data_IF_069708586990
#
_entry.id   IF_069708586990
#
_cell.length_a   1.000
_cell.length_b   1.000
_cell.length_c   1.000
_cell.angle_alpha   90.00
_cell.angle_beta   90.00
_cell.angle_gamma   90.00
#
_symmetry.space_group_name_H-M   'P 1'
#
loop_
_entity.id
_entity.type
_entity.pdbx_description
1 polymer ?
#
# COMPACT_ATOMS: atom_id res chain seq x y z
N UNK A 1 -14.94 -6.59 2.38
CA UNK A 1 -16.28 -5.57 2.59
C UNK A 1 -16.12 -4.02 2.60
N UNK A 2 -15.21 -3.35 3.21
CA UNK A 2 -14.66 -1.73 2.88
C UNK A 2 -14.82 -1.32 1.61
N UNK A 3 -13.80 -1.85 0.33
CA UNK A 3 -14.01 -1.66 -1.15
C UNK A 3 -15.28 -1.90 -1.30
N UNK A 4 -16.11 -2.43 -1.26
CA UNK A 4 -17.06 -2.33 -1.66
C UNK A 4 -18.21 -1.18 -1.20
N UNK A 5 -17.73 -0.75 -0.08
CA UNK A 5 -18.30 0.46 0.95
C UNK A 5 -17.84 1.98 -0.36
N UNK A 6 -17.24 2.07 -1.16
CA UNK A 6 -16.40 2.94 -1.47
C UNK A 6 -16.15 3.03 -2.89
N UNK A 7 -16.12 1.75 -3.05
CA UNK A 7 -16.27 1.28 -4.86
C UNK A 7 -17.39 0.07 -5.18
N UNK A 8 -18.38 0.06 -4.88
CA UNK A 8 -19.06 -0.90 -5.05
C UNK A 8 -19.30 -1.38 -6.26
N UNK A 9 -18.67 -1.08 -7.53
CA UNK A 9 -18.92 -1.82 -8.88
C UNK A 9 -17.55 -2.34 -9.49
N UNK A 10 -16.75 -1.93 -8.32
CA UNK A 10 -15.39 -2.39 -8.89
C UNK A 10 -15.55 -3.63 -7.91
N UNK A 11 -14.83 -5.17 -8.43
CA UNK A 11 -14.33 -6.45 -7.98
C UNK A 11 -13.02 -6.16 -7.66
N UNK A 12 -12.22 -6.82 -6.51
CA UNK A 12 -11.49 -6.45 -5.96
C UNK A 12 -10.12 -7.19 -7.02
N UNK A 13 -10.55 -7.92 -8.07
CA UNK A 13 -10.03 -8.11 -9.25
C UNK A 13 -9.48 -6.91 -10.37
N UNK A 14 -10.24 -5.78 -10.43
CA UNK A 14 -10.68 -4.98 -11.15
C UNK A 14 -10.26 -3.74 -10.42
N UNK A 15 -10.16 -3.36 -9.47
CA UNK A 15 -9.84 -2.38 -8.60
C UNK A 15 -8.02 -1.84 -8.85
N UNK A 16 -7.31 -2.35 -9.22
CA UNK A 16 -5.89 -2.34 -9.84
C UNK A 16 -6.01 -1.35 -10.52
N UNK A 17 -7.00 -1.53 -11.99
CA UNK A 17 -6.82 -0.65 -13.03
C UNK A 17 -7.32 0.40 -12.89
N UNK A 18 -8.17 1.00 -11.80
CA UNK A 18 -7.97 2.44 -11.20
C UNK A 18 -7.07 2.77 -10.30
N UNK A 19 -6.32 2.14 -9.01
CA UNK A 19 -5.61 2.43 -8.57
C UNK A 19 -4.46 2.80 -9.36
N UNK A 20 -3.63 1.73 -10.21
CA UNK A 20 -1.96 1.80 -10.81
C UNK A 20 -2.60 2.36 -12.31
N UNK A 21 -2.94 4.27 -11.50
CA UNK A 21 -2.92 4.85 -12.82
C UNK A 21 -2.71 6.20 -12.31
N UNK A 22 -2.16 7.35 -12.59
CA UNK A 22 -1.99 8.51 -11.96
C UNK A 22 -2.74 9.37 -11.64
N UNK A 23 -4.12 9.60 -11.84
CA UNK A 23 -5.81 9.73 -11.30
C UNK A 23 -5.78 8.86 -10.27
N UNK A 24 -5.48 7.92 -9.96
CA UNK A 24 -5.82 6.78 -9.30
C UNK A 24 -5.08 6.96 -7.59
N UNK A 25 -3.71 7.34 -8.18
CA UNK A 25 -2.78 7.20 -7.09
C UNK A 25 -3.23 8.92 -6.23
N UNK A 26 -3.92 9.97 -6.69
CA UNK A 26 -4.40 10.80 -5.65
C UNK A 26 -5.53 10.34 -4.78
N UNK A 27 -5.84 9.60 -4.93
CA UNK A 27 -6.65 8.64 -3.48
C UNK A 27 -5.68 8.39 -2.70
N UNK A 28 -6.03 8.57 -1.51
CA UNK A 28 -5.08 7.85 -0.38
C UNK A 28 -4.86 6.00 -0.15
N UNK A 29 -6.02 5.23 -0.39
CA UNK A 29 -6.07 3.82 -0.50
C UNK A 29 -5.27 3.23 -1.25
N UNK A 30 -5.12 4.01 -2.73
CA UNK A 30 -4.60 3.29 -4.10
C UNK A 30 -2.75 3.64 -3.93
N UNK A 31 -2.75 4.53 -3.12
CA UNK A 31 -1.16 4.62 -2.57
C UNK A 31 -0.44 3.24 -1.38
N UNK A 32 -1.47 2.54 -0.95
CA UNK A 32 -0.95 1.70 -0.34
C UNK A 32 -1.80 0.13 -1.03
N UNK A 33 -1.84 0.66 -2.18
CA UNK A 33 -2.84 -1.05 -2.60
C UNK A 33 -1.66 -1.92 -3.06
N UNK A 34 -0.99 -2.97 -2.25
CA UNK A 34 -0.28 -4.25 -2.67
C UNK A 34 -0.92 -5.07 -3.50
N UNK A 35 -1.13 -5.40 -5.05
CA UNK A 35 -1.86 -6.46 -5.69
C UNK A 35 -0.78 -7.61 -5.37
N UNK A 36 -0.56 -8.56 -4.90
CA UNK A 36 0.06 -9.65 -5.41
C UNK A 36 0.36 -10.08 -6.75
N UNK A 37 -0.69 -10.18 -7.62
CA UNK A 37 -0.81 -10.58 -9.18
C UNK A 37 -0.40 -9.86 -9.95
N UNK A 38 0.13 -8.14 -9.58
CA UNK A 38 0.05 -7.04 -10.59
C UNK A 38 1.22 -6.55 -10.46
N UNK A 39 2.49 -6.93 -9.68
CA UNK A 39 3.65 -6.83 -9.19
C UNK A 39 3.98 -5.37 -10.07
N UNK A 40 4.13 -5.73 -11.30
CA UNK A 40 4.88 -5.01 -12.17
C UNK A 40 4.37 -3.41 -12.13
N UNK A 41 2.94 -3.68 -12.10
CA UNK A 41 2.04 -1.80 -11.77
C UNK A 41 2.21 -1.42 -10.78
N UNK A 42 2.82 -2.23 -10.32
CA UNK A 42 2.62 -1.83 -8.33
C UNK A 42 4.02 -1.05 -8.33
N UNK A 43 4.97 -1.48 -8.40
CA UNK A 43 6.42 -0.81 -8.61
C UNK A 43 6.43 0.62 -9.64
N UNK A 44 5.33 0.19 -10.92
CA UNK A 44 5.17 1.11 -11.73
C UNK A 44 4.57 2.66 -11.75
N UNK A 45 3.58 2.28 -10.96
CA UNK A 45 2.64 3.56 -10.62
C UNK A 45 2.16 3.76 -9.01
N UNK A 46 2.77 2.98 -8.15
CA UNK A 46 2.68 3.65 -6.88
C UNK A 46 3.68 4.20 -6.33
N UNK A 47 3.20 5.36 -6.14
CA UNK A 47 3.62 6.75 -5.82
C UNK A 47 4.50 7.06 -4.40
N UNK A 48 3.77 6.12 -3.45
CA UNK A 48 4.00 6.17 -1.62
C UNK A 48 4.56 4.27 -1.20
N UNK A 49 3.59 3.72 -1.25
CA UNK A 49 4.07 2.64 -0.34
C UNK A 49 5.61 1.57 -0.64
N UNK A 50 5.65 1.27 -2.28
CA UNK A 50 7.63 1.03 -2.34
C UNK A 50 8.66 1.80 -2.24
N UNK A 51 8.43 3.41 -2.23
CA UNK A 51 9.15 3.96 -1.41
C UNK A 51 9.51 4.51 -0.25
N UNK A 52 8.30 4.19 0.74
CA UNK A 52 8.61 4.38 2.50
C UNK A 52 9.16 2.82 2.80
N UNK A 53 8.88 1.81 1.63
CA UNK A 53 9.35 0.51 2.23
C UNK A 53 10.79 0.32 1.55
N UNK A 54 11.07 1.25 0.89
CA UNK A 54 12.70 1.24 0.29
C UNK A 54 12.89 -0.11 -0.78
N UNK A 55 11.92 -0.41 -1.25
CA UNK A 55 11.63 -1.35 -2.48
C UNK A 55 11.59 -0.94 -3.62
N UNK A 56 12.06 0.42 -3.82
CA UNK A 56 12.88 1.45 -5.07
C UNK A 56 13.85 2.04 -4.63
N UNK A 57 14.71 1.87 -5.40
CA UNK A 57 16.17 2.70 -5.20
C UNK A 57 15.79 4.52 -5.80
N UNK A 58 16.51 5.16 -4.40
CA UNK A 58 15.83 6.35 -4.08
C UNK A 58 17.04 7.16 -3.70
N UNK A 59 17.19 8.29 -4.05
CA UNK A 59 18.27 9.41 -2.91
C UNK A 59 17.71 9.39 -1.53
N UNK A 60 16.45 9.06 -1.28
CA UNK A 60 15.60 9.07 -0.04
C UNK A 60 15.91 7.83 1.16
N UNK A 61 16.02 6.88 0.47
CA UNK A 61 16.24 5.69 0.97
C UNK A 61 16.85 5.26 2.34
N UNK A 62 18.19 5.67 2.40
CA UNK A 62 19.37 5.85 3.09
C UNK A 62 18.57 6.92 4.41
N UNK A 63 17.91 7.99 4.27
CA UNK A 63 17.43 8.84 5.02
C UNK A 63 16.17 8.26 5.57
N UNK A 64 15.22 7.64 5.11
CA UNK A 64 13.93 7.02 5.33
C UNK A 64 14.42 6.33 6.87
N UNK A 65 15.47 4.94 6.00
CA UNK A 65 15.73 4.26 6.91
C UNK A 65 16.38 4.46 8.44
N UNK A 66 17.51 5.90 8.42
CA UNK A 66 18.13 6.39 9.48
C UNK A 66 16.96 7.11 10.27
N UNK A 67 15.83 7.60 9.85
CA UNK A 67 14.93 8.17 10.75
C UNK A 67 13.78 7.19 11.39
N UNK A 68 13.49 6.11 10.93
CA UNK A 68 12.66 5.29 11.32
C UNK A 68 13.51 4.58 12.60
N UNK A 69 14.93 3.94 12.36
CA UNK A 69 15.67 3.58 13.10
C UNK A 69 15.61 4.61 14.48
N UNK A 70 15.65 5.70 14.46
CA UNK A 70 15.16 6.47 15.70
C UNK A 70 14.23 5.98 16.80
N UNK A 71 13.12 4.94 16.58
CA UNK A 71 12.72 4.85 17.21
C UNK A 71 13.09 4.15 18.48
N UNK A 72 12.18 4.01 19.60
CA UNK A 72 13.27 3.25 20.45
C UNK A 72 12.07 1.99 20.61
N UNK A 73 10.65 2.17 20.27
CA UNK A 73 9.62 1.12 19.94
C UNK A 73 9.04 1.21 18.67
N UNK A 74 8.52 -0.04 18.56
CA UNK A 74 7.50 -0.33 17.44
C UNK A 74 6.64 -1.10 18.20
N UNK A 75 5.44 -0.87 18.21
CA UNK A 75 4.36 -1.69 18.99
C UNK A 75 3.07 -1.74 17.59
N UNK A 76 3.41 -3.23 17.02
CA UNK A 76 2.19 -3.73 15.86
C UNK A 76 1.49 -4.41 16.73
N UNK A 77 -0.34 -4.09 16.29
CA UNK A 77 -1.19 -4.78 16.70
C UNK A 77 -1.88 -5.31 15.97
N UNK A 78 -2.45 -6.40 15.65
CA UNK A 78 -3.04 -6.72 14.47
C UNK A 78 -4.05 -8.27 15.18
N UNK A 79 -4.61 -8.99 14.33
CA UNK A 79 -5.50 -9.65 15.21
C UNK A 79 -6.03 -10.15 13.38
N UNK A 80 -6.58 -11.77 13.70
CA UNK A 80 -7.01 -12.55 12.80
C UNK A 80 -8.33 -12.39 12.90
N UNK A 81 -9.21 -11.79 13.57
CA UNK A 81 -10.62 -10.95 13.25
C UNK A 81 -10.88 -9.77 12.83
N UNK A 82 -9.70 -9.25 12.31
CA UNK A 82 -9.88 -7.96 11.83
C UNK A 82 -10.27 -8.29 10.14
N UNK A 83 -11.56 -7.44 10.14
CA UNK A 83 -12.66 -7.71 8.93
C UNK A 83 -11.95 -7.03 7.31
N UNK A 84 -11.18 -5.84 7.75
CA UNK A 84 -11.05 -4.77 6.76
C UNK A 84 -9.24 -4.66 6.14
N UNK A 85 -8.21 -5.34 7.31
CA UNK A 85 -7.23 -5.36 6.54
C UNK A 85 -7.04 -7.11 5.90
N UNK A 86 -6.38 -7.15 4.75
CA UNK A 86 -6.55 -7.93 4.72
C UNK A 86 -4.99 -8.41 3.27
N UNK A 87 -4.22 -9.08 3.03
CA UNK A 87 -4.45 -10.33 4.73
C UNK A 87 -3.71 -9.07 6.05
N UNK A 88 -4.65 -9.58 7.97
CA UNK A 88 -4.77 -9.01 8.51
C UNK A 88 -2.89 -8.98 9.50
N UNK A 89 -2.42 -9.96 8.36
CA UNK A 89 -0.50 -9.76 9.09
C UNK A 89 0.25 -8.31 8.00
N UNK A 90 -0.75 -7.65 7.62
CA UNK A 90 0.23 -6.72 6.38
C UNK A 90 0.76 -5.58 7.24
#
# INVERSE_FOLDING_TARGET
EFLRLIFPQFIKETVFELFYSRMGQSVSIANYWNDPHHQDLYYKYSDYLPYVNNEIDTSYEKSYRRNFLKLEKLILIGGPDDGVITPWQS
#
